data_IF_340059414651
#
_entry.id   IF_340059414651
#
_cell.length_a   1.000
_cell.length_b   1.000
_cell.length_c   1.000
_cell.angle_alpha   90.00
_cell.angle_beta   90.00
_cell.angle_gamma   90.00
#
_symmetry.space_group_name_H-M   'P 1'
#
loop_
_entity.id
_entity.type
_entity.pdbx_description
1 polymer ?
#
# COMPACT_ATOMS: atom_id res chain seq x y z
N UNK A 1 31.99 -22.24 62.50
CA UNK A 1 31.60 -21.59 62.07
C UNK A 1 32.37 -19.82 62.72
N UNK A 2 32.64 -19.23 61.94
CA UNK A 2 32.90 -17.60 61.60
C UNK A 2 33.72 -17.29 61.09
N UNK A 3 33.30 -16.27 59.98
CA UNK A 3 34.01 -16.06 58.37
C UNK A 3 34.49 -14.97 57.91
N UNK A 4 35.42 -14.77 57.81
CA UNK A 4 36.49 -13.66 57.34
C UNK A 4 35.69 -12.36 56.60
N UNK A 5 35.67 -10.94 57.12
CA UNK A 5 35.61 -9.86 56.92
C UNK A 5 36.69 -8.95 56.41
N UNK A 6 37.38 -9.04 55.34
CA UNK A 6 37.70 -8.04 54.20
C UNK A 6 36.97 -7.60 53.00
N UNK A 7 36.58 -6.80 52.77
CA UNK A 7 36.82 -6.36 50.68
C UNK A 7 36.19 -5.17 50.53
N UNK A 8 36.80 -4.11 50.40
CA UNK A 8 36.96 -2.37 50.76
C UNK A 8 35.88 -1.90 48.97
N UNK A 9 35.25 -1.04 49.12
CA UNK A 9 33.49 -0.67 48.33
C UNK A 9 35.00 -0.25 46.81
N UNK A 10 34.58 -0.68 45.78
CA UNK A 10 34.83 -0.21 44.24
C UNK A 10 33.57 0.62 43.83
N UNK A 11 33.44 1.74 43.77
CA UNK A 11 32.49 3.09 43.67
C UNK A 11 33.26 3.32 41.92
N UNK A 12 32.75 2.86 41.07
CA UNK A 12 33.03 2.94 39.51
C UNK A 12 32.27 4.05 38.42
N UNK A 13 32.44 5.23 37.92
CA UNK A 13 32.22 5.93 37.44
C UNK A 13 30.91 5.77 36.56
N UNK A 14 29.62 6.40 36.81
CA UNK A 14 28.87 6.25 35.63
C UNK A 14 29.07 6.82 34.63
N UNK A 15 29.15 6.56 33.09
CA UNK A 15 29.71 6.65 32.29
C UNK A 15 28.08 6.73 31.74
N UNK A 16 27.49 7.87 31.66
CA UNK A 16 26.31 8.31 30.61
C UNK A 16 26.41 8.37 29.01
N UNK A 17 25.60 7.88 28.86
CA UNK A 17 25.84 7.75 27.44
C UNK A 17 24.68 8.27 26.45
N UNK A 18 25.30 9.39 25.80
CA UNK A 18 24.27 10.29 25.25
C UNK A 18 23.59 9.62 23.93
N UNK A 19 22.77 9.06 23.57
CA UNK A 19 22.20 8.74 22.54
C UNK A 19 21.14 9.85 21.70
N UNK A 20 21.70 10.44 20.61
CA UNK A 20 21.23 11.45 20.04
C UNK A 20 20.29 10.46 18.65
N UNK A 21 18.83 10.56 19.12
CA UNK A 21 17.91 9.85 18.40
C UNK A 21 17.70 11.18 17.47
N UNK A 22 18.19 11.23 15.99
CA UNK A 22 17.93 11.75 14.66
C UNK A 22 16.08 11.72 14.26
N UNK A 23 15.47 12.75 14.92
CA UNK A 23 13.99 12.60 14.92
C UNK A 23 13.73 12.09 12.90
N UNK A 24 13.82 11.37 12.79
CA UNK A 24 13.08 11.03 10.93
C UNK A 24 12.11 11.91 10.73
N UNK A 25 11.72 13.00 10.41
CA UNK A 25 10.10 13.53 10.10
C UNK A 25 9.87 12.55 8.78
N UNK A 26 8.24 11.37 8.87
CA UNK A 26 8.21 10.96 8.61
C UNK A 26 7.09 12.15 8.20
N UNK A 27 7.09 12.75 6.49
CA UNK A 27 6.42 13.23 5.88
C UNK A 27 5.15 12.67 5.76
N UNK A 28 3.72 13.05 6.70
CA UNK A 28 2.58 12.51 5.90
C UNK A 28 2.40 12.62 4.51
N UNK A 29 2.87 11.92 3.78
CA UNK A 29 2.25 11.82 2.49
C UNK A 29 0.88 11.45 2.80
N UNK A 30 -0.65 12.36 2.90
CA UNK A 30 -1.84 12.27 2.86
C UNK A 30 -2.34 11.53 1.36
N UNK A 31 -1.96 10.15 1.25
CA UNK A 31 -2.42 9.81 0.64
C UNK A 31 -4.29 9.22 0.47
N UNK A 32 -4.74 10.16 0.03
CA UNK A 32 -6.04 10.24 -0.12
C UNK A 32 -5.94 9.43 -1.14
N UNK A 33 -6.30 7.75 -0.79
CA UNK A 33 -6.98 6.58 -1.01
C UNK A 33 -8.37 6.71 -1.61
N UNK A 34 -8.28 7.24 -2.76
CA UNK A 34 -9.62 7.94 -3.40
C UNK A 34 -10.40 6.34 -2.98
N UNK A 35 -11.50 6.42 -2.24
CA UNK A 35 -12.31 5.28 -1.62
C UNK A 35 -13.43 5.24 -2.50
N UNK A 36 -12.72 5.13 -4.16
CA UNK A 36 -13.38 4.80 -5.16
C UNK A 36 -13.46 3.52 -5.60
N UNK A 37 -13.03 2.58 -4.07
CA UNK A 37 -13.14 0.65 -4.93
C UNK A 37 -14.10 0.57 -4.84
N UNK A 38 -15.02 1.04 -6.07
CA UNK A 38 -16.27 0.58 -6.56
C UNK A 38 -16.41 -1.01 -6.90
N UNK A 39 -16.96 -2.21 -5.58
CA UNK A 39 -16.93 -3.10 -5.35
C UNK A 39 -17.80 -4.04 -6.47
N UNK A 40 -18.28 -3.34 -8.05
CA UNK A 40 -19.13 -4.03 -8.31
C UNK A 40 -19.35 -3.65 -9.99
N UNK A 41 -18.10 -3.71 -10.30
CA UNK A 41 -18.17 -3.45 -11.89
C UNK A 41 -16.67 -4.21 -11.87
N UNK A 42 -16.31 -5.66 -12.31
CA UNK A 42 -15.63 -6.22 -12.92
C UNK A 42 -15.68 -6.95 -14.20
N UNK A 43 -15.05 -7.16 -15.20
CA UNK A 43 -15.30 -7.94 -15.88
C UNK A 43 -15.74 -9.46 -16.19
N UNK A 44 -16.38 -10.34 -16.46
CA UNK A 44 -16.39 -11.40 -16.08
C UNK A 44 -15.82 -12.47 -15.80
N UNK A 45 -15.82 -13.55 -15.21
CA UNK A 45 -14.72 -14.10 -14.36
C UNK A 45 -14.25 -14.93 -15.55
N UNK A 46 -13.19 -15.16 -15.28
CA UNK A 46 -12.36 -15.56 -16.48
C UNK A 46 -11.90 -14.63 -17.92
N UNK A 47 -12.38 -13.49 -18.12
CA UNK A 47 -11.74 -12.52 -18.63
C UNK A 47 -10.33 -12.61 -18.75
N UNK A 48 -10.05 -13.00 -19.34
CA UNK A 48 -8.34 -12.80 -20.09
C UNK A 48 -7.85 -11.76 -20.78
N UNK A 49 -8.87 -10.88 -21.06
CA UNK A 49 -7.85 -10.09 -21.80
C UNK A 49 -6.94 -8.95 -21.05
N UNK A 50 -6.23 -8.06 -21.75
CA UNK A 50 -5.68 -6.73 -21.14
C UNK A 50 -6.06 -5.45 -20.75
N UNK A 51 -7.17 -5.65 -21.53
CA UNK A 51 -7.70 -4.33 -21.23
C UNK A 51 -9.45 -4.63 -21.28
N UNK A 52 -10.28 -4.09 -20.34
CA UNK A 52 -11.71 -3.99 -20.76
C UNK A 52 -12.22 -2.39 -20.33
N UNK A 53 -13.21 -2.48 -21.07
CA UNK A 53 -14.47 -1.24 -21.00
C UNK A 53 -15.42 -1.72 -20.32
N UNK A 54 -15.85 -0.77 -18.93
CA UNK A 54 -16.96 -1.47 -17.89
C UNK A 54 -18.35 -0.79 -19.04
N UNK A 55 -19.52 -1.21 -18.87
CA UNK A 55 -20.54 -0.61 -18.94
C UNK A 55 -20.89 0.85 -18.95
N UNK A 56 -20.19 0.99 -18.34
CA UNK A 56 -20.54 2.54 -17.89
C UNK A 56 -19.32 3.57 -19.22
N UNK A 57 -18.94 2.92 -19.90
CA UNK A 57 -17.72 3.32 -20.70
C UNK A 57 -16.13 3.84 -20.04
N UNK A 58 -15.82 3.21 -18.73
CA UNK A 58 -14.31 3.53 -18.25
C UNK A 58 -13.97 2.44 -19.25
N UNK A 59 -12.41 3.00 -19.43
CA UNK A 59 -11.28 1.81 -19.96
C UNK A 59 -10.66 1.65 -18.82
N UNK A 60 -9.85 0.16 -18.38
CA UNK A 60 -9.22 -0.06 -17.83
C UNK A 60 -8.38 -0.97 -17.65
N UNK A 61 -6.64 -1.22 -17.76
CA UNK A 61 -5.76 -2.20 -17.67
C UNK A 61 -5.81 -2.72 -16.54
N UNK A 62 -4.90 -4.35 -17.33
CA UNK A 62 -5.40 -5.50 -16.27
C UNK A 62 -4.17 -5.32 -15.42
N UNK A 63 -3.91 -5.73 -14.03
CA UNK A 63 -2.42 -5.87 -13.49
C UNK A 63 -2.54 -6.92 -12.22
N UNK A 64 -1.74 -7.83 -12.50
CA UNK A 64 -2.04 -9.58 -11.93
C UNK A 64 -0.36 -9.65 -11.55
N UNK A 65 -0.42 -9.69 -10.14
CA UNK A 65 0.96 -10.30 -9.63
C UNK A 65 0.52 -11.76 -8.58
N UNK A 66 1.79 -13.26 -9.22
CA UNK A 66 1.30 -14.07 -9.04
C UNK A 66 0.62 -14.80 -7.19
N UNK A 67 -0.01 -15.27 -7.58
CA UNK A 67 -0.79 -15.63 -5.86
C UNK A 67 -1.87 -14.87 -5.69
N UNK A 68 -1.90 -13.36 -6.87
CA UNK A 68 -3.13 -12.50 -5.91
C UNK A 68 -4.41 -12.73 -7.43
N UNK A 69 -5.54 -11.75 -7.00
CA UNK A 69 -6.40 -11.77 -7.55
C UNK A 69 -6.37 -10.53 -8.71
N UNK A 70 -6.49 -10.25 -9.81
CA UNK A 70 -6.26 -9.57 -11.18
C UNK A 70 -7.42 -8.42 -10.47
N UNK A 71 -6.51 -7.45 -10.81
CA UNK A 71 -7.20 -5.59 -10.64
C UNK A 71 -6.86 -5.02 -12.02
N UNK A 72 -8.19 -4.00 -11.82
CA UNK A 72 -8.22 -2.99 -13.06
C UNK A 72 -8.36 -1.77 -12.58
N UNK A 73 -7.41 -1.32 -13.50
CA UNK A 73 -6.66 0.12 -13.39
C UNK A 73 -6.64 0.99 -14.37
N UNK A 74 -7.77 2.35 -14.22
CA UNK A 74 -8.47 3.58 -15.13
C UNK A 74 -7.19 4.00 -16.14
N UNK A 75 -7.25 3.61 -17.11
CA UNK A 75 -7.16 4.49 -18.47
C UNK A 75 -7.33 5.95 -18.27
N UNK A 76 -6.36 6.83 -17.77
CA UNK A 76 -6.79 8.50 -17.89
C UNK A 76 -6.81 8.78 -19.29
N UNK A 77 -5.89 8.75 -19.65
CA UNK A 77 -5.97 9.21 -21.80
C UNK A 77 -6.38 8.23 -22.96
N UNK A 78 -7.17 7.27 -22.38
CA UNK A 78 -7.79 6.20 -23.12
C UNK A 78 -8.22 6.82 -24.86
N UNK A 79 -8.31 7.98 -24.96
CA UNK A 79 -9.08 8.40 -26.59
C UNK A 79 -7.54 8.49 -27.00
N UNK A 80 -6.34 8.71 -26.59
CA UNK A 80 -4.87 8.40 -27.38
C UNK A 80 -4.62 7.09 -27.75
N UNK A 81 -5.44 5.92 -27.10
CA UNK A 81 -4.73 4.76 -27.67
C UNK A 81 -6.13 3.97 -28.51
N UNK A 82 -7.16 4.59 -28.65
CA UNK A 82 -8.21 4.11 -29.05
C UNK A 82 -9.28 3.93 -28.35
N UNK A 83 -9.64 4.22 -27.09
CA UNK A 83 -10.63 3.45 -26.26
C UNK A 83 -11.12 4.89 -25.40
N UNK A 84 -11.76 4.85 -24.24
CA UNK A 84 -12.38 5.56 -23.91
C UNK A 84 -12.05 6.84 -22.90
N UNK A 85 -11.81 7.68 -22.63
CA UNK A 85 -10.93 9.15 -22.31
C UNK A 85 -11.90 8.64 -20.73
N UNK A 86 -11.02 8.48 -19.53
CA UNK A 86 -11.62 8.62 -18.12
C UNK A 86 -12.42 10.08 -17.45
N UNK A 87 -13.52 9.38 -16.88
CA UNK A 87 -14.24 10.77 -16.90
C UNK A 87 -14.56 10.76 -14.70
N UNK A 88 -14.91 11.79 -14.64
CA UNK A 88 -14.65 11.99 -13.29
C UNK A 88 -15.42 10.65 -12.46
N UNK A 89 -16.41 10.31 -12.91
CA UNK A 89 -17.37 8.91 -12.34
C UNK A 89 -16.49 7.81 -12.39
N UNK A 90 -15.78 7.72 -12.68
CA UNK A 90 -14.66 6.22 -13.18
C UNK A 90 -13.66 5.98 -11.96
N UNK A 91 -14.26 4.65 -11.23
CA UNK A 91 -13.13 4.58 -10.20
C UNK A 91 -11.91 4.19 -10.49
N UNK A 92 -11.11 4.59 -9.83
CA UNK A 92 -9.65 4.50 -10.34
C UNK A 92 -9.06 2.71 -10.71
N UNK A 93 -9.40 1.96 -9.80
CA UNK A 93 -9.45 0.68 -9.52
C UNK A 93 -10.45 -0.02 -9.14
N UNK A 94 -10.53 -1.22 -9.96
CA UNK A 94 -11.85 -1.84 -9.42
C UNK A 94 -10.70 -3.77 -9.15
N UNK A 95 -11.58 -3.89 -8.46
CA UNK A 95 -10.99 -5.40 -7.48
C UNK A 95 -10.08 -4.95 -6.37
N UNK A 96 -9.69 -5.74 -6.00
CA UNK A 96 -8.64 -5.63 -4.64
C UNK A 96 -8.81 -5.30 -3.29
N UNK A 97 -10.59 -5.68 -3.24
CA UNK A 97 -10.84 -6.00 -1.77
C UNK A 97 -12.36 -7.18 -1.77
N UNK A 98 -11.71 -8.56 -1.04
CA UNK A 98 -12.20 -9.82 -1.70
C UNK A 98 -11.31 -10.42 -2.59
N UNK A 99 -10.78 -11.64 -2.05
CA UNK A 99 -11.23 -12.85 -1.13
C UNK A 99 -9.92 -13.38 -0.14
N UNK A 100 -9.95 -13.59 0.55
CA UNK A 100 -9.40 -14.51 2.10
C UNK A 100 -10.70 -15.37 1.87
#
# INVERSE_FOLDING_TARGET
MRTSIITRPLALATTAFFLATAAIASDPVLATQGQNGGASAQPAPGYAGKTWVSPQGCSYSRAQAPGYAPTWHLILNGDRAGMTRAKRRCPGMLGGLSQL
#
